data_IF_928295213744
#
_entry.id   IF_928295213744
#
_cell.length_a   1.000
_cell.length_b   1.000
_cell.length_c   1.000
_cell.angle_alpha   90.00
_cell.angle_beta   90.00
_cell.angle_gamma   90.00
#
_symmetry.space_group_name_H-M   'P 1'
#
loop_
_entity.id
_entity.type
_entity.pdbx_description
1 polymer ?
#
# COMPACT_ATOMS: atom_id res chain seq x y z
N UNK A 1 5.31 -9.88 14.14
CA UNK A 1 5.61 -8.81 12.99
C UNK A 1 4.48 -7.70 13.61
N UNK A 2 4.68 -7.22 14.51
CA UNK A 2 4.00 -6.09 14.95
C UNK A 2 3.86 -4.74 14.04
N UNK A 3 2.69 -5.41 12.82
CA UNK A 3 2.28 -4.80 11.61
C UNK A 3 2.41 -3.46 11.62
N UNK A 4 2.58 -2.77 10.93
CA UNK A 4 2.66 -1.28 10.93
C UNK A 4 0.99 -0.88 10.83
N UNK A 5 0.34 -2.04 10.62
CA UNK A 5 -1.62 -1.72 10.29
C UNK A 5 -1.83 -1.87 11.83
N UNK A 6 -1.68 -1.78 12.76
CA UNK A 6 -1.59 -1.45 14.20
C UNK A 6 -1.79 -0.17 14.68
N UNK A 7 -0.12 0.60 14.26
CA UNK A 7 -0.56 1.94 14.12
C UNK A 7 -1.05 2.61 13.41
N UNK A 8 -1.19 2.02 12.16
CA UNK A 8 -1.96 2.95 10.64
C UNK A 8 -3.00 2.37 10.53
N UNK A 9 -4.22 2.27 10.93
CA UNK A 9 -5.40 1.59 10.41
C UNK A 9 -6.37 1.42 9.20
N UNK A 10 -5.32 2.39 8.51
CA UNK A 10 -5.53 2.68 7.14
C UNK A 10 -4.41 1.47 5.90
N UNK A 11 -3.85 1.04 7.03
CA UNK A 11 -2.88 0.13 5.92
C UNK A 11 -3.45 -1.00 6.31
N UNK A 12 -4.21 -2.03 5.29
CA UNK A 12 -4.74 -3.20 5.58
C UNK A 12 -3.67 -4.30 5.65
N UNK A 13 -4.12 -5.60 5.50
CA UNK A 13 -3.80 -6.88 5.41
C UNK A 13 -4.15 -8.11 5.29
N UNK A 14 -3.60 -8.70 4.45
CA UNK A 14 -4.18 -10.16 4.43
C UNK A 14 -3.78 -11.24 3.84
N UNK A 15 -3.53 -12.64 4.21
CA UNK A 15 -2.84 -13.64 3.40
C UNK A 15 -3.67 -14.10 2.22
N UNK A 16 -4.70 -13.93 2.48
CA UNK A 16 -5.91 -14.28 1.53
C UNK A 16 -6.26 -13.30 0.21
N UNK A 17 -5.64 -13.89 -1.00
CA UNK A 17 -5.85 -12.64 -2.31
C UNK A 17 -7.26 -12.15 -2.40
N UNK A 18 -8.42 -13.05 -2.19
CA UNK A 18 -9.79 -12.91 -2.37
C UNK A 18 -10.19 -11.95 -1.57
N UNK A 19 -9.28 -11.10 -0.43
CA UNK A 19 -9.99 -10.21 0.39
C UNK A 19 -9.25 -8.51 -0.26
N UNK A 20 -8.25 -8.89 -0.95
CA UNK A 20 -7.61 -8.09 -1.77
C UNK A 20 -8.32 -7.21 -2.63
N UNK A 21 -8.83 -5.80 -2.53
CA UNK A 21 -9.68 -5.02 -3.31
C UNK A 21 -8.22 -4.64 -4.54
N UNK A 22 -8.19 -5.19 -5.18
CA UNK A 22 -7.10 -5.24 -6.50
C UNK A 22 -7.76 -4.18 -7.51
N UNK A 23 -8.48 -3.52 -7.66
CA UNK A 23 -9.12 -2.50 -8.40
C UNK A 23 -8.78 -1.47 -7.76
N UNK A 24 -8.83 -1.26 -6.84
CA UNK A 24 -9.21 0.41 -5.71
C UNK A 24 -8.03 0.02 -4.53
N UNK A 25 -6.92 -0.15 -4.98
CA UNK A 25 -6.08 -0.01 -3.89
C UNK A 25 -4.51 -0.29 -4.76
N UNK A 26 -3.83 0.45 -3.63
CA UNK A 26 -1.97 0.36 -4.32
C UNK A 26 -1.69 -1.48 -2.97
N UNK A 27 -1.67 -2.15 -3.83
CA UNK A 27 -1.01 -3.50 -3.03
C UNK A 27 0.65 -4.28 -3.36
N UNK A 28 1.23 -3.88 -1.88
CA UNK A 28 2.25 -4.77 -1.75
C UNK A 28 2.63 -6.26 -1.18
N UNK A 29 3.69 -6.51 -1.46
CA UNK A 29 4.13 -8.11 -0.43
C UNK A 29 4.94 -7.73 0.11
N UNK A 30 5.05 -7.72 1.53
CA UNK A 30 6.61 -8.53 2.11
C UNK A 30 6.61 -9.74 1.90
N UNK A 31 7.76 -10.02 1.35
CA UNK A 31 8.04 -11.42 1.11
C UNK A 31 8.61 -11.75 2.30
N UNK A 32 8.35 -12.80 3.33
CA UNK A 32 8.93 -13.41 4.69
C UNK A 32 9.54 -14.59 3.94
N UNK A 33 10.67 -14.35 4.79
CA UNK A 33 12.04 -15.36 4.61
C UNK A 33 11.34 -17.11 4.94
N UNK A 34 10.07 -17.13 5.61
CA UNK A 34 9.49 -18.48 6.01
C UNK A 34 8.24 -17.72 6.38
N UNK A 35 7.27 -18.50 5.56
CA UNK A 35 5.85 -18.40 5.40
C UNK A 35 4.82 -18.18 4.46
N UNK A 36 3.80 -17.96 4.54
CA UNK A 36 2.92 -17.80 3.23
C UNK A 36 2.58 -16.03 2.64
N UNK A 37 2.88 -15.56 1.78
CA UNK A 37 3.18 -14.35 1.31
C UNK A 37 1.46 -13.72 2.28
N UNK A 38 2.09 -12.28 2.36
CA UNK A 38 0.90 -11.22 2.94
C UNK A 38 0.97 -10.00 2.25
N UNK A 39 -0.03 -9.72 1.97
CA UNK A 39 -0.51 -8.85 0.84
C UNK A 39 -0.68 -7.43 1.56
N UNK A 40 -0.27 -6.66 1.75
CA UNK A 40 -0.30 -5.36 2.40
C UNK A 40 -1.37 -4.28 1.77
N UNK A 41 -2.08 -3.66 2.26
CA UNK A 41 -2.62 -2.22 1.20
C UNK A 41 -3.38 -1.59 1.67
N UNK A 42 -3.10 -0.07 1.07
CA UNK A 42 -3.60 1.30 1.17
C UNK A 42 -4.95 1.20 0.16
N UNK A 43 -5.96 1.58 0.25
CA UNK A 43 -7.39 1.95 -0.15
C UNK A 43 -7.20 3.30 -1.33
N UNK A 44 -7.62 3.01 -2.46
CA UNK A 44 -7.05 4.57 -3.39
C UNK A 44 -8.05 5.43 -2.85
N UNK A 45 -8.89 5.68 -1.63
CA UNK A 45 -9.56 6.83 -0.68
C UNK A 45 -8.31 7.61 -0.39
N UNK A 46 -7.31 6.76 0.48
CA UNK A 46 -6.22 7.04 1.46
C UNK A 46 -5.11 7.41 0.09
N UNK A 47 -5.12 7.99 -0.77
CA UNK A 47 -3.91 7.91 -1.64
C UNK A 47 -4.48 8.91 -3.00
N UNK A 48 -3.54 10.31 -2.94
CA UNK A 48 -3.59 11.57 -3.49
C UNK A 48 -3.37 10.89 -5.04
N UNK A 49 -2.26 10.21 -5.08
CA UNK A 49 -1.79 10.05 -6.49
C UNK A 49 -0.66 8.60 -6.37
N UNK A 50 -0.44 7.92 -6.99
CA UNK A 50 1.21 7.25 -6.59
C UNK A 50 1.95 7.62 -8.15
N UNK A 51 3.53 7.69 -7.64
CA UNK A 51 4.66 8.19 -8.81
C UNK A 51 5.40 6.85 -8.98
N UNK A 52 6.21 6.41 -10.20
CA UNK A 52 6.51 5.05 -10.05
C UNK A 52 7.94 5.74 -10.70
N UNK A 53 9.03 5.33 -10.48
CA UNK A 53 10.27 5.77 -10.97
C UNK A 53 11.76 4.63 -10.63
N UNK A 54 11.92 4.21 -11.82
CA UNK A 54 12.93 3.49 -12.01
C UNK A 54 12.66 2.27 -10.55
N UNK A 55 11.74 1.46 -10.99
CA UNK A 55 11.24 0.11 -10.12
C UNK A 55 10.77 0.59 -7.93
N UNK A 56 10.24 1.89 -8.21
CA UNK A 56 10.42 2.70 -6.87
C UNK A 56 8.56 3.06 -6.95
N UNK A 57 8.27 2.81 -6.07
CA UNK A 57 6.57 3.71 -5.85
C UNK A 57 6.51 3.99 -5.02
N UNK A 58 6.30 5.69 -5.07
CA UNK A 58 5.73 6.75 -3.99
C UNK A 58 4.69 6.64 -3.71
N UNK A 59 3.60 6.43 -2.79
CA UNK A 59 2.63 6.82 -2.73
C UNK A 59 2.35 7.87 -1.86
N UNK A 60 1.82 8.93 -2.30
CA UNK A 60 1.76 10.17 -1.74
C UNK A 60 0.07 9.89 -1.02
N UNK A 61 0.02 10.15 0.32
CA UNK A 61 -1.31 10.00 0.89
C UNK A 61 -2.30 11.24 0.44
N UNK A 62 -3.71 10.89 0.87
CA UNK A 62 -4.74 11.96 0.72
C UNK A 62 -4.60 12.92 1.95
N UNK A 63 -4.93 13.99 1.77
CA UNK A 63 -5.13 15.34 2.56
C UNK A 63 -5.46 14.52 3.73
N UNK A 64 -7.02 14.35 3.85
CA UNK A 64 -7.60 13.89 4.68
C UNK A 64 -7.26 12.74 5.50
N UNK A 65 -6.75 12.16 4.82
CA UNK A 65 -5.85 10.49 5.31
C UNK A 65 -4.83 10.98 6.42
N UNK A 66 -4.94 10.08 8.04
CA UNK A 66 -4.50 10.14 8.84
C UNK A 66 -3.05 9.71 8.57
N UNK A 67 -2.59 8.87 7.48
CA UNK A 67 -1.08 8.74 6.55
C UNK A 67 -0.56 10.36 6.49
N UNK A 68 -0.98 11.24 6.16
CA UNK A 68 -0.97 12.80 5.90
C UNK A 68 -0.71 13.22 7.10
N UNK A 69 -1.32 13.20 8.33
CA UNK A 69 -0.33 13.41 9.82
C UNK A 69 0.72 13.09 9.83
N UNK A 70 1.18 11.71 9.66
CA UNK A 70 2.19 10.86 9.74
C UNK A 70 3.60 10.69 9.03
N UNK A 71 3.41 11.12 7.35
CA UNK A 71 4.48 10.83 6.87
C UNK A 71 4.15 11.95 5.29
N UNK A 72 4.80 12.48 4.66
CA UNK A 72 4.75 13.25 2.78
C UNK A 72 4.32 11.98 2.17
N UNK A 73 5.24 10.76 2.34
CA UNK A 73 4.90 10.02 1.51
C UNK A 73 5.20 8.60 2.05
N UNK A 74 4.92 7.55 1.37
CA UNK A 74 5.20 5.95 1.38
C UNK A 74 6.02 5.61 0.74
N UNK A 75 7.46 5.05 0.80
CA UNK A 75 8.51 4.75 -0.37
C UNK A 75 8.50 3.13 -0.43
N UNK A 76 7.93 2.14 -1.27
CA UNK A 76 7.78 0.70 -1.88
C UNK A 76 9.00 0.41 -2.24
N UNK A 77 9.71 0.10 -2.07
CA UNK A 77 11.21 -1.23 -2.42
C UNK A 77 10.82 -2.64 -2.29
N UNK A 78 9.52 -3.04 -2.53
CA UNK A 78 9.10 -3.95 -2.80
C UNK A 78 9.27 -4.50 -3.89
N UNK A 79 9.58 -5.99 -3.93
CA UNK A 79 9.78 -7.35 -4.92
C UNK A 79 8.47 -7.14 -5.35
N UNK A 80 7.18 -7.35 -5.10
CA UNK A 80 6.06 -6.73 -6.05
C UNK A 80 5.28 -5.46 -5.32
N UNK A 81 4.75 -5.13 -5.93
CA UNK A 81 3.75 -3.83 -6.12
C UNK A 81 2.30 -4.17 -7.45
N UNK A 82 1.50 -3.81 -6.99
CA UNK A 82 0.24 -3.70 -7.88
C UNK A 82 -0.29 -2.66 -7.82
N UNK A 83 -0.45 -1.61 -8.31
CA UNK A 83 -1.73 -0.32 -8.80
C UNK A 83 -3.16 -0.59 -9.04
N UNK A 84 -3.72 -0.99 -8.26
CA UNK A 84 -5.19 -0.66 -8.97
C UNK A 84 -5.89 0.12 -10.16
N UNK A 85 -6.63 -0.16 -11.04
CA UNK A 85 -6.93 0.77 -11.83
C UNK A 85 -7.58 1.78 -12.11
N UNK A 86 -8.40 1.76 -10.17
CA UNK A 86 -9.17 2.94 -10.31
C UNK A 86 -7.90 3.93 -8.71
N UNK A 87 -6.59 3.60 -8.95
CA UNK A 87 -6.35 4.40 -8.28
C UNK A 87 -5.18 5.20 -9.41
N UNK A 88 -5.12 6.58 -8.36
CA UNK A 88 -4.85 7.50 -9.35
C UNK A 88 -3.12 7.53 -9.42
N UNK A 89 -2.72 7.91 -10.92
CA UNK A 89 -1.34 7.76 -11.00
C UNK A 89 -0.53 9.03 -11.63
N UNK A 90 0.57 9.10 -11.63
CA UNK A 90 0.92 10.49 -12.12
C UNK A 90 2.09 11.08 -13.18
#
# INVERSE_FOLDING_TARGET
MDSLSGTIPEIKYSSNAAEVPWEEAVVWTIMPRVGPRVYEWLGAEHVRYVSWTNGIVSIMPESASILSGKCQCIILPSGFVWVGKNVKVA
#
